data_IF_236630281295
#
_entry.id   IF_236630281295
#
_cell.length_a   1.000
_cell.length_b   1.000
_cell.length_c   1.000
_cell.angle_alpha   90.00
_cell.angle_beta   90.00
_cell.angle_gamma   90.00
#
_symmetry.space_group_name_H-M   'P 1'
#
loop_
_entity.id
_entity.type
_entity.pdbx_description
1 polymer ?
#
# COMPACT_ATOMS: atom_id res chain seq x y z
N UNK A 1 -0.48 -8.44 32.84
CA UNK A 1 1.15 -8.09 32.71
C UNK A 1 1.54 -7.25 31.72
N UNK A 2 1.64 -6.11 31.65
CA UNK A 2 1.93 -5.31 30.63
C UNK A 2 3.49 -5.78 30.26
N UNK A 3 4.15 -5.92 28.78
CA UNK A 3 5.02 -6.66 28.39
C UNK A 3 5.69 -4.92 28.22
N UNK A 4 7.02 -5.01 28.35
CA UNK A 4 7.73 -4.03 28.11
C UNK A 4 8.30 -3.99 26.51
N UNK A 5 8.10 -3.31 25.99
CA UNK A 5 9.08 -3.09 24.34
C UNK A 5 10.07 -3.40 24.16
N UNK A 6 10.25 -4.63 24.32
CA UNK A 6 11.58 -5.68 24.45
C UNK A 6 11.84 -4.87 22.55
N UNK A 7 12.74 -4.50 21.75
CA UNK A 7 13.51 -4.19 20.57
C UNK A 7 13.25 -6.26 20.74
N UNK A 8 12.89 -6.51 19.82
CA UNK A 8 13.03 -8.27 19.23
C UNK A 8 14.59 -7.60 18.33
N UNK A 9 15.29 -8.19 19.37
CA UNK A 9 16.64 -8.24 18.74
C UNK A 9 16.53 -9.10 17.06
N UNK A 10 17.36 -8.38 16.64
CA UNK A 10 17.73 -9.75 15.01
C UNK A 10 16.78 -9.36 13.60
N UNK A 11 15.58 -7.92 14.07
CA UNK A 11 14.63 -7.49 13.04
C UNK A 11 14.70 -6.66 12.64
N UNK A 12 14.83 -5.95 11.62
CA UNK A 12 14.65 -4.15 11.14
C UNK A 12 13.34 -3.94 11.54
N UNK A 13 13.10 -2.52 12.04
CA UNK A 13 11.83 -1.89 11.39
C UNK A 13 11.80 -1.03 10.28
N UNK A 14 10.39 -1.52 10.34
CA UNK A 14 10.01 -0.43 8.64
C UNK A 14 9.06 0.14 9.05
N UNK A 15 9.19 1.53 8.81
CA UNK A 15 8.11 2.47 8.77
C UNK A 15 7.86 3.20 6.75
N UNK A 16 6.75 4.08 7.27
CA UNK A 16 6.01 4.30 5.82
C UNK A 16 4.80 5.32 6.17
N UNK A 17 5.39 6.91 5.99
CA UNK A 17 4.17 7.69 5.69
C UNK A 17 3.74 7.78 4.59
N UNK A 18 2.45 7.45 4.23
CA UNK A 18 1.73 8.25 3.29
C UNK A 18 0.62 8.99 3.35
N UNK A 19 -0.15 9.63 2.22
CA UNK A 19 -0.86 10.76 2.87
C UNK A 19 -2.71 10.27 1.33
N UNK A 20 -3.19 10.35 1.48
CA UNK A 20 -4.65 10.69 0.88
C UNK A 20 -5.46 11.83 1.31
N UNK A 21 -5.29 12.65 -0.35
CA UNK A 21 -5.94 14.37 -0.02
C UNK A 21 -6.77 14.10 -0.94
N UNK A 22 -8.17 14.58 -0.42
CA UNK A 22 -9.30 14.94 -1.07
C UNK A 22 -9.20 15.81 -2.87
N UNK A 23 -9.77 15.42 -3.62
CA UNK A 23 -9.14 15.73 -4.95
C UNK A 23 -8.24 15.57 -5.68
N UNK A 24 -7.31 14.77 -5.00
CA UNK A 24 -6.13 14.14 -5.43
C UNK A 24 -5.94 12.50 -5.15
N UNK A 25 -6.26 12.15 -4.60
CA UNK A 25 -6.61 10.93 -3.95
C UNK A 25 -7.98 9.77 -3.92
N UNK A 26 -8.71 10.98 -3.91
CA UNK A 26 -10.23 10.38 -3.77
C UNK A 26 -11.13 11.73 -4.18
N UNK A 27 -12.71 11.95 -4.28
CA UNK A 27 -13.19 12.85 -4.75
C UNK A 27 -14.03 12.73 -3.47
N UNK A 28 -14.64 14.17 -3.29
CA UNK A 28 -15.91 14.69 -2.36
C UNK A 28 -16.69 13.66 -2.24
N UNK A 29 -17.60 13.14 -2.91
CA UNK A 29 -18.64 12.11 -3.24
C UNK A 29 -18.11 10.82 -3.15
N UNK A 30 -16.87 10.60 -2.42
CA UNK A 30 -16.21 9.00 -2.37
C UNK A 30 -16.52 8.93 -1.17
N UNK A 31 -17.09 7.56 -0.96
CA UNK A 31 -18.08 6.65 0.55
C UNK A 31 -16.58 6.80 1.27
N UNK A 32 -16.37 7.13 2.43
CA UNK A 32 -15.99 7.71 3.49
C UNK A 32 -15.39 6.67 4.24
N UNK A 33 -16.41 5.17 4.49
CA UNK A 33 -15.29 4.17 4.69
C UNK A 33 -14.21 3.63 3.52
N UNK A 34 -14.61 3.86 2.29
CA UNK A 34 -13.57 3.42 1.24
C UNK A 34 -12.18 4.27 1.37
N UNK A 35 -12.69 5.61 2.15
CA UNK A 35 -11.61 6.49 1.72
C UNK A 35 -10.67 6.27 2.71
N UNK A 36 -11.00 5.95 4.20
CA UNK A 36 -10.16 5.01 5.14
C UNK A 36 -9.78 3.60 4.84
N UNK A 37 -9.97 3.30 4.23
CA UNK A 37 -9.96 1.51 3.67
C UNK A 37 -8.41 1.51 3.32
N UNK A 38 -8.67 3.00 2.22
CA UNK A 38 -7.62 3.04 1.39
C UNK A 38 -6.61 3.82 1.85
N UNK A 39 -6.58 4.65 2.44
CA UNK A 39 -5.33 5.62 3.44
C UNK A 39 -4.24 4.36 4.37
N UNK A 40 -5.12 3.29 5.03
CA UNK A 40 -4.35 2.22 5.60
C UNK A 40 -3.75 1.67 4.75
N UNK A 41 -4.22 1.17 3.71
CA UNK A 41 -4.50 0.02 2.70
C UNK A 41 -2.82 0.23 1.46
N UNK A 42 -2.89 1.77 1.59
CA UNK A 42 -1.78 1.99 0.76
C UNK A 42 -0.38 1.77 1.25
N UNK A 43 -0.64 1.95 3.22
CA UNK A 43 0.68 1.75 4.11
C UNK A 43 1.31 0.13 3.97
N UNK A 44 -0.01 -0.19 3.92
CA UNK A 44 -0.06 -1.62 4.61
C UNK A 44 0.73 -2.59 3.18
N UNK A 45 0.28 -2.24 1.97
CA UNK A 45 1.11 -2.09 0.50
C UNK A 45 2.90 -1.90 0.64
N UNK A 46 2.87 -1.11 0.64
CA UNK A 46 4.85 -0.92 0.66
C UNK A 46 5.40 -1.37 2.02
N UNK A 47 4.40 -1.94 3.03
CA UNK A 47 5.16 -2.78 4.37
C UNK A 47 5.41 -4.05 3.54
N UNK A 48 4.15 -4.72 3.09
CA UNK A 48 4.07 -5.85 2.11
C UNK A 48 5.51 -5.78 0.93
N UNK A 49 5.77 -4.83 0.06
CA UNK A 49 6.51 -4.74 -0.95
C UNK A 49 8.12 -4.63 -0.02
N UNK A 50 8.31 -4.73 1.08
CA UNK A 50 9.51 -5.15 1.95
C UNK A 50 9.04 -6.58 2.79
N UNK A 51 8.94 -7.59 2.39
CA UNK A 51 8.51 -8.58 3.18
C UNK A 51 8.25 -8.60 4.38
N UNK A 52 7.71 -6.92 5.13
CA UNK A 52 7.39 -6.98 5.84
C UNK A 52 6.04 -7.29 6.56
N UNK A 53 5.99 -7.34 8.01
CA UNK A 53 5.02 -7.88 8.70
C UNK A 53 4.25 -6.05 9.60
N UNK A 54 3.19 -5.74 9.11
CA UNK A 54 2.82 -4.39 9.87
C UNK A 54 2.29 -4.60 11.08
N UNK A 55 2.33 -3.59 11.69
CA UNK A 55 2.09 -4.14 13.50
C UNK A 55 1.33 -2.69 13.92
N UNK A 56 1.75 -1.50 14.00
CA UNK A 56 1.02 -0.50 14.82
C UNK A 56 0.72 0.57 12.95
N UNK A 57 -0.17 1.54 13.38
CA UNK A 57 -0.12 2.58 12.63
C UNK A 57 -0.78 4.10 13.41
N UNK A 58 -0.24 4.98 12.82
CA UNK A 58 -0.77 6.62 13.51
C UNK A 58 -1.66 7.41 12.37
N UNK A 59 -2.55 7.67 12.96
CA UNK A 59 -3.46 8.81 11.79
C UNK A 59 -3.79 9.71 12.35
N UNK A 60 -3.19 10.87 11.49
CA UNK A 60 -3.49 12.13 11.22
C UNK A 60 -4.33 12.79 10.49
N UNK A 61 -5.19 13.45 10.43
CA UNK A 61 -6.30 14.08 10.02
C UNK A 61 -6.35 15.23 9.90
N UNK A 62 -6.30 15.90 9.09
CA UNK A 62 -6.68 17.44 8.66
C UNK A 62 -8.26 17.76 8.16
N UNK A 63 -8.98 18.62 8.88
CA UNK A 63 -10.70 18.58 8.30
C UNK A 63 -10.71 20.24 8.19
N UNK A 64 -11.54 20.15 7.42
CA UNK A 64 -12.24 21.63 7.08
C UNK A 64 -13.25 22.50 8.32
N UNK A 65 -13.04 23.66 8.63
CA UNK A 65 -13.90 24.09 9.97
C UNK A 65 -15.53 23.51 9.50
N UNK A 66 -16.34 22.71 10.29
CA UNK A 66 -17.59 22.87 9.86
C UNK A 66 -17.60 21.21 9.47
N UNK A 67 -16.86 20.28 8.96
CA UNK A 67 -16.62 18.85 8.89
C UNK A 67 -17.77 18.51 9.33
N UNK A 68 -18.57 17.13 8.64
CA UNK A 68 -19.58 16.12 9.18
C UNK A 68 -18.91 15.46 10.33
N UNK A 69 -19.28 14.88 11.78
CA UNK A 69 -18.62 13.92 12.46
C UNK A 69 -18.65 12.62 11.74
N UNK A 70 -19.82 12.82 11.06
CA UNK A 70 -20.44 11.33 10.54
C UNK A 70 -19.13 10.93 9.58
N UNK A 71 -18.42 11.75 8.91
CA UNK A 71 -17.78 11.54 8.01
C UNK A 71 -16.60 10.42 8.24
N UNK A 72 -15.91 11.23 9.72
CA UNK A 72 -15.01 10.76 10.49
C UNK A 72 -15.53 9.37 10.85
N UNK A 73 -16.33 9.28 11.53
CA UNK A 73 -16.84 8.07 12.09
C UNK A 73 -16.59 6.76 11.05
N UNK A 74 -17.41 7.04 9.56
CA UNK A 74 -16.94 6.43 9.07
C UNK A 74 -15.75 6.16 8.50
N UNK A 75 -15.00 6.92 7.80
CA UNK A 75 -13.63 6.73 7.68
C UNK A 75 -12.71 5.63 8.54
N UNK A 76 -13.36 6.06 10.36
CA UNK A 76 -12.46 5.10 11.00
C UNK A 76 -13.04 3.87 11.00
N UNK A 77 -14.31 3.61 10.80
CA UNK A 77 -14.86 2.16 10.28
C UNK A 77 -14.01 1.35 9.48
N UNK A 78 -13.68 2.03 8.32
CA UNK A 78 -12.93 1.31 6.76
C UNK A 78 -11.36 1.71 7.77
N UNK A 79 -11.07 2.11 8.74
CA UNK A 79 -9.29 1.82 8.68
C UNK A 79 -9.45 1.00 9.69
N UNK A 80 -10.61 0.73 10.90
CA UNK A 80 -10.49 -0.07 11.79
C UNK A 80 -10.66 -1.47 11.32
N UNK A 81 -11.68 -1.73 10.10
CA UNK A 81 -11.73 -2.86 9.65
C UNK A 81 -10.65 -3.57 8.95
N UNK A 82 -10.04 -2.92 7.78
CA UNK A 82 -8.65 -3.36 7.45
C UNK A 82 -7.63 -3.25 8.50
N UNK A 83 -7.39 -2.69 9.49
CA UNK A 83 -6.66 -2.88 10.59
C UNK A 83 -6.46 -3.98 11.48
N UNK A 84 -8.26 -4.39 12.33
CA UNK A 84 -8.27 -5.90 12.42
C UNK A 84 -7.94 -6.76 11.51
N UNK A 85 -8.33 -6.89 10.20
CA UNK A 85 -7.79 -7.94 9.38
C UNK A 85 -6.51 -8.36 9.27
N UNK A 86 -5.78 -7.10 9.50
CA UNK A 86 -4.30 -7.42 9.43
C UNK A 86 -3.25 -7.16 10.55
N UNK A 87 -4.11 -7.42 11.43
CA UNK A 87 -3.63 -7.47 13.03
C UNK A 87 -2.64 -5.90 13.02
N UNK A 88 -3.41 -5.08 12.96
CA UNK A 88 -2.74 -3.56 13.13
C UNK A 88 -3.10 -3.02 14.33
N UNK A 89 -2.64 -2.49 14.69
CA UNK A 89 -3.32 -1.70 16.18
C UNK A 89 -3.11 0.14 15.15
N UNK A 90 -4.55 0.29 15.34
CA UNK A 90 -4.24 2.14 15.60
C UNK A 90 -4.10 2.67 16.34
N UNK A 91 -2.60 3.02 16.88
CA UNK A 91 -1.80 3.34 18.70
C UNK A 91 -1.97 4.61 18.47
N UNK A 92 -2.74 5.61 18.02
CA UNK A 92 -2.74 6.91 18.25
C UNK A 92 -2.79 7.73 16.87
N UNK A 93 -2.70 9.16 16.75
CA UNK A 93 -3.14 9.94 15.70
C UNK A 93 -2.90 11.51 16.13
N UNK A 94 -3.40 11.88 15.18
CA UNK A 94 -4.01 13.80 15.20
C UNK A 94 -5.03 14.06 15.12
N UNK A 95 -5.93 15.28 14.74
CA UNK A 95 -6.97 15.81 14.52
C UNK A 95 -6.87 17.32 14.53
N UNK A 96 -6.73 17.61 13.11
CA UNK A 96 -6.35 19.32 12.91
C UNK A 96 -7.52 20.00 12.41
N UNK A 97 -7.76 21.15 12.76
CA UNK A 97 -8.55 21.73 11.78
C UNK A 97 -7.21 22.67 10.74
N UNK A 98 -7.65 22.44 8.97
CA UNK A 98 -6.82 22.93 8.09
C UNK A 98 -8.34 23.74 6.95
N UNK A 99 -7.86 25.17 6.61
CA UNK A 99 -9.04 25.43 5.74
C UNK A 99 -8.67 25.07 4.20
N UNK A 100 -7.97 23.97 4.24
CA UNK A 100 -8.08 23.12 2.78
C UNK A 100 -8.51 21.97 2.70
N UNK A 101 -8.54 20.94 1.83
CA UNK A 101 -8.97 19.65 1.39
C UNK A 101 -9.09 18.29 2.68
N UNK A 102 -9.58 17.87 2.74
CA UNK A 102 -9.48 16.64 3.93
C UNK A 102 -8.10 15.92 3.39
N UNK A 103 -7.72 15.48 4.48
CA UNK A 103 -6.12 15.18 4.61
C UNK A 103 -6.17 13.83 5.61
N UNK A 104 -5.65 12.85 5.06
CA UNK A 104 -5.33 11.63 5.83
C UNK A 104 -4.20 10.88 5.39
N UNK A 105 -3.69 11.01 6.75
CA UNK A 105 -1.90 10.55 6.49
C UNK A 105 -1.87 9.92 7.73
N UNK A 106 -1.58 8.61 7.22
CA UNK A 106 -0.75 6.82 7.79
C UNK A 106 0.61 7.46 8.08
N UNK A 107 1.00 6.98 8.97
CA UNK A 107 2.11 6.29 9.01
C UNK A 107 2.32 5.18 10.04
N UNK A 108 2.46 3.93 9.28
CA UNK A 108 2.43 2.19 9.49
C UNK A 108 3.56 2.30 9.84
N UNK A 109 4.14 1.24 11.09
CA UNK A 109 5.37 0.71 11.48
C UNK A 109 5.12 -0.96 10.89
N UNK A 110 6.07 -1.53 10.89
CA UNK A 110 6.28 -2.94 10.67
C UNK A 110 8.02 -3.98 11.14
N UNK A 111 7.66 -4.83 10.52
CA UNK A 111 8.83 -5.60 10.86
C UNK A 111 9.43 -6.37 10.03
N UNK A 112 10.19 -6.97 10.08
CA UNK A 112 11.24 -7.49 9.14
C UNK A 112 12.32 -8.41 9.41
N UNK A 113 12.36 -10.20 9.32
CA UNK A 113 14.12 -10.27 9.54
C UNK A 113 14.85 -9.59 8.23
N UNK A 114 15.91 -9.28 8.87
CA UNK A 114 17.12 -9.11 7.84
C UNK A 114 17.81 -9.55 6.75
N UNK A 115 17.36 -11.17 6.40
CA UNK A 115 17.29 -12.06 5.30
C UNK A 115 16.17 -12.01 4.80
N UNK A 116 15.08 -11.70 5.38
CA UNK A 116 13.68 -11.50 4.21
C UNK A 116 13.59 -9.74 4.10
N UNK A 117 14.46 -9.33 4.06
CA UNK A 117 14.07 -7.26 3.39
C UNK A 117 14.24 -6.79 2.28
N UNK A 118 13.28 -7.33 1.68
CA UNK A 118 13.61 -7.12 0.26
C UNK A 118 13.38 -5.82 -0.40
N UNK A 119 15.03 -4.90 -0.92
CA UNK A 119 14.74 -4.06 -1.51
C UNK A 119 14.32 -3.82 -3.16
N UNK A 120 14.59 -2.40 -3.43
CA UNK A 120 14.90 -2.25 -5.10
C UNK A 120 15.62 -2.87 -5.92
N UNK A 121 17.11 -2.67 -5.35
CA UNK A 121 18.02 -2.58 -5.68
C UNK A 121 18.96 -3.75 -5.95
N UNK A 122 18.52 -5.06 -6.11
CA UNK A 122 19.12 -6.20 -6.03
C UNK A 122 18.83 -7.47 -7.02
N UNK A 123 17.72 -6.89 -7.57
CA UNK A 123 17.43 -7.45 -8.83
C UNK A 123 18.94 -7.60 -9.96
N UNK A 124 18.96 -8.39 -11.01
CA UNK A 124 20.55 -9.16 -11.59
C UNK A 124 19.21 -9.85 -13.34
N UNK A 125 20.47 -9.72 -14.27
CA UNK A 125 20.21 -10.01 -15.34
C UNK A 125 19.96 -11.72 -14.91
N UNK A 126 18.70 -11.96 -15.93
CA UNK A 126 18.49 -13.65 -15.50
C UNK A 126 17.19 -13.98 -14.67
N UNK A 127 17.06 -12.94 -14.06
CA UNK A 127 15.43 -12.95 -13.09
C UNK A 127 14.57 -12.89 -14.24
N UNK A 128 13.29 -14.06 -13.59
CA UNK A 128 12.17 -13.72 -13.72
C UNK A 128 11.31 -12.79 -13.17
N UNK A 129 10.43 -12.05 -14.09
CA UNK A 129 9.51 -10.78 -13.30
C UNK A 129 8.37 -11.46 -13.06
N UNK A 130 7.83 -11.50 -12.21
CA UNK A 130 6.37 -11.59 -11.68
C UNK A 130 5.61 -10.68 -11.23
N UNK A 131 4.24 -10.76 -11.63
CA UNK A 131 3.34 -9.82 -10.12
C UNK A 131 2.29 -10.92 -9.72
N UNK A 132 1.55 -10.10 -8.84
CA UNK A 132 0.48 -10.92 -8.11
C UNK A 132 -0.85 -9.79 -8.40
N UNK A 133 -1.59 -11.13 -8.96
CA UNK A 133 -3.18 -11.01 -8.96
C UNK A 133 -3.19 -9.94 -11.11
N UNK A 134 -3.86 -9.78 -11.25
CA UNK A 134 -4.55 -8.99 -12.47
C UNK A 134 -4.47 -7.17 -12.45
N UNK A 135 -4.10 -6.91 -13.85
CA UNK A 135 -3.77 -5.51 -13.62
C UNK A 135 -4.41 -4.63 -14.06
N UNK A 136 -4.58 -3.01 -13.84
CA UNK A 136 -5.46 -2.46 -14.04
C UNK A 136 -6.41 -2.34 -13.59
N UNK A 137 -7.34 -1.39 -14.03
CA UNK A 137 -8.78 -1.27 -13.20
C UNK A 137 -9.22 -0.17 -12.02
N UNK A 138 -7.91 0.21 -11.43
CA UNK A 138 -7.74 1.68 -10.86
C UNK A 138 -8.43 2.70 -11.18
N UNK A 139 -8.70 2.98 -12.39
CA UNK A 139 -9.05 4.46 -12.25
C UNK A 139 -10.24 3.89 -12.69
N UNK A 140 -11.34 2.89 -12.79
CA UNK A 140 -12.70 2.54 -12.54
C UNK A 140 -12.85 2.76 -11.53
N UNK A 141 -12.29 2.79 -9.88
CA UNK A 141 -12.40 2.84 -8.66
C UNK A 141 -11.55 1.73 -7.90
N UNK A 142 -11.15 0.24 -8.33
CA UNK A 142 -10.77 -0.60 -7.96
C UNK A 142 -9.50 0.01 -6.77
N UNK A 143 -8.53 0.92 -7.15
CA UNK A 143 -7.70 2.02 -6.27
C UNK A 143 -8.19 2.22 -4.83
N UNK A 144 -9.67 1.95 -4.68
CA UNK A 144 -10.10 2.48 -3.49
C UNK A 144 -10.80 0.68 -2.66
N UNK A 145 -10.51 -0.29 -3.27
CA UNK A 145 -10.77 -1.69 -2.33
C UNK A 145 -9.68 -2.82 -2.33
N UNK A 146 -8.58 -1.88 -3.51
CA UNK A 146 -7.63 -3.12 -3.73
C UNK A 146 -7.35 -3.87 -2.43
N UNK A 147 -6.62 -5.18 -1.99
CA UNK A 147 -6.10 -5.76 -1.09
C UNK A 147 -4.43 -5.88 -1.14
N UNK A 148 -4.06 -5.32 0.06
CA UNK A 148 -2.61 -5.13 0.35
C UNK A 148 -2.21 -6.42 0.07
N UNK A 149 -1.15 -7.37 -0.42
CA UNK A 149 -0.85 -7.96 -0.64
C UNK A 149 0.03 -8.92 0.86
N UNK A 150 0.30 -8.67 1.73
CA UNK A 150 1.17 -8.80 2.81
C UNK A 150 1.24 -10.12 3.32
N UNK A 151 0.08 -11.17 3.15
CA UNK A 151 0.57 -12.80 3.42
C UNK A 151 0.83 -13.02 1.88
N UNK A 152 0.98 -12.63 1.13
CA UNK A 152 1.21 -13.49 -0.36
C UNK A 152 3.32 -12.82 -0.49
N UNK A 153 3.08 -11.73 -0.08
CA UNK A 153 4.68 -11.05 -0.33
C UNK A 153 5.52 -11.77 1.10
N UNK A 154 4.75 -12.07 2.39
CA UNK A 154 5.35 -13.18 3.44
C UNK A 154 5.42 -14.57 3.00
N UNK A 155 4.87 -15.37 2.28
CA UNK A 155 4.94 -16.43 1.75
C UNK A 155 5.91 -16.50 0.58
N UNK A 156 6.20 -15.21 -0.09
CA UNK A 156 7.35 -15.04 -1.34
C UNK A 156 8.65 -15.09 -0.41
N UNK A 157 8.58 -14.30 0.36
CA UNK A 157 9.78 -14.01 1.13
C UNK A 157 10.66 -15.59 1.86
N UNK A 158 9.42 -16.20 2.39
CA UNK A 158 9.83 -17.41 3.21
C UNK A 158 10.52 -18.43 2.37
N UNK A 159 9.46 -18.44 0.87
CA UNK A 159 9.64 -19.77 0.05
C UNK A 159 10.55 -19.60 -0.47
N UNK A 160 10.50 -18.57 -1.37
CA UNK A 160 11.76 -17.81 -2.62
C UNK A 160 13.28 -17.17 -2.08
N UNK A 161 13.92 -17.30 -2.99
CA UNK A 161 15.31 -16.19 -3.48
C UNK A 161 14.61 -14.84 -4.27
N UNK A 162 13.74 -13.97 -3.47
CA UNK A 162 13.41 -12.83 -3.90
C UNK A 162 14.28 -11.42 -4.06
N UNK A 163 14.89 -11.52 -5.00
CA UNK A 163 16.29 -10.36 -5.80
C UNK A 163 15.44 -9.44 -5.45
N UNK A 164 14.63 -8.51 -5.96
CA UNK A 164 13.70 -7.09 -5.66
C UNK A 164 12.04 -7.27 -5.51
N UNK A 165 11.64 -6.25 -5.00
CA UNK A 165 10.31 -6.46 -5.10
C UNK A 165 10.10 -4.68 -4.63
N UNK A 166 8.56 -4.71 -5.47
CA UNK A 166 7.64 -2.91 -5.13
C UNK A 166 6.22 -3.79 -5.09
N UNK A 167 5.50 -2.88 -4.77
CA UNK A 167 4.06 -2.86 -5.25
C UNK A 167 3.93 -1.90 -6.27
N UNK A 168 2.62 -2.04 -6.61
CA UNK A 168 2.08 -1.30 -8.39
C UNK A 168 1.04 -0.68 -7.48
N UNK A 169 1.68 0.92 -7.61
CA UNK A 169 0.71 2.32 -7.38
C UNK A 169 0.79 3.41 -8.10
N UNK A 170 1.61 3.61 -9.16
CA UNK A 170 1.55 4.23 -10.57
C UNK A 170 1.62 3.34 -11.56
N UNK A 171 1.81 1.95 -11.67
CA UNK A 171 1.52 1.34 -12.83
C UNK A 171 2.79 0.46 -13.06
N UNK A 172 2.56 -0.77 -13.46
CA UNK A 172 3.99 -1.36 -14.00
C UNK A 172 5.16 -1.13 -14.74
N UNK A 173 4.74 -0.17 -15.70
CA UNK A 173 6.08 0.20 -16.46
C UNK A 173 6.86 1.71 -15.13
N UNK A 174 5.68 2.58 -14.78
CA UNK A 174 6.69 3.34 -14.02
C UNK A 174 7.29 2.50 -12.49
N UNK A 175 6.59 1.82 -11.95
CA UNK A 175 7.23 1.05 -10.87
C UNK A 175 8.15 -0.27 -11.37
N UNK A 176 8.51 -0.84 -12.25
CA UNK A 176 9.30 -1.86 -12.62
C UNK A 176 10.46 -0.85 -13.20
N UNK A 177 10.71 0.51 -13.72
CA UNK A 177 11.73 1.14 -13.64
C UNK A 177 12.34 1.62 -12.66
N UNK A 178 11.56 1.80 -11.67
CA UNK A 178 12.14 1.78 -10.43
C UNK A 178 13.18 0.59 -9.61
N UNK A 179 12.35 -0.40 -9.75
CA UNK A 179 13.64 -1.47 -9.54
C UNK A 179 14.65 -1.68 -10.60
N UNK A 180 14.26 -1.31 -11.83
CA UNK A 180 15.55 -1.81 -12.65
C UNK A 180 16.35 -0.23 -12.85
N UNK A 181 16.42 0.45 -12.52
CA UNK A 181 17.06 2.01 -12.17
C UNK A 181 17.93 1.60 -10.71
N UNK A 182 17.41 0.93 -9.40
CA UNK A 182 17.91 0.64 -8.77
C UNK A 182 19.07 -0.11 -8.35
N UNK A 183 18.68 -1.49 -9.56
CA UNK A 183 19.64 -2.10 -10.20
C UNK A 183 20.72 -2.28 -10.90
N UNK A 184 20.42 -0.76 -11.62
CA UNK A 184 21.10 -1.09 -12.67
C UNK A 184 21.15 -2.06 -14.11
N UNK A 185 19.74 -2.59 -14.03
CA UNK A 185 19.46 -3.35 -14.89
C UNK A 185 18.33 -3.13 -16.22
N UNK A 186 18.05 -3.63 -17.23
CA UNK A 186 16.76 -3.70 -18.30
C UNK A 186 15.84 -5.05 -18.08
N UNK A 187 14.92 -5.11 -18.75
CA UNK A 187 13.68 -5.90 -18.97
C UNK A 187 13.27 -5.40 -19.70
N UNK A 188 12.92 -7.24 -20.54
CA UNK A 188 11.92 -7.48 -21.78
C UNK A 188 10.70 -8.08 -20.74
N UNK A 189 9.37 -7.96 -21.31
CA UNK A 189 8.37 -8.08 -20.92
C UNK A 189 7.11 -9.01 -22.16
N UNK A 190 7.23 -9.82 -22.28
CA UNK A 190 6.31 -10.47 -22.84
C UNK A 190 4.65 -10.00 -22.56
N UNK A 191 4.40 -9.41 -23.40
CA UNK A 191 3.16 -8.67 -23.93
C UNK A 191 1.95 -9.66 -23.06
N UNK A 192 1.89 -10.69 -23.86
CA UNK A 192 1.12 -12.16 -24.01
C UNK A 192 0.77 -12.49 -22.79
N UNK A 193 1.92 -12.35 -21.78
CA UNK A 193 1.99 -13.20 -20.22
C UNK A 193 1.44 -11.45 -19.27
N UNK A 194 1.67 -10.31 -19.86
CA UNK A 194 0.59 -9.67 -18.75
C UNK A 194 -1.08 -9.91 -18.42
N UNK A 195 -1.54 -10.18 -16.61
CA UNK A 195 -2.49 -10.41 -16.49
C UNK A 195 -2.90 -9.33 -16.07
N UNK A 196 -3.70 -8.72 -17.54
CA UNK A 196 -4.70 -7.74 -17.64
C UNK A 196 -6.01 -7.92 -17.01
N UNK A 197 -6.41 -6.73 -16.31
CA UNK A 197 -7.82 -7.27 -16.00
C UNK A 197 -9.27 -6.59 -16.88
N UNK A 198 -10.23 -7.47 -16.56
CA UNK A 198 -11.45 -7.35 -18.01
C UNK A 198 -11.44 -6.21 -17.51
N UNK A 199 -11.83 -4.93 -17.05
CA UNK A 199 -12.12 -3.73 -16.32
C UNK A 199 -10.77 -2.93 -17.09
N UNK A 200 -9.88 -2.95 -17.35
CA UNK A 200 -8.76 -2.85 -17.79
C UNK A 200 -8.90 -2.67 -19.52
N UNK A 201 -9.97 -3.94 -19.81
CA UNK A 201 -9.68 -4.55 -21.03
C UNK A 201 -10.92 -3.60 -21.98
N UNK A 202 -12.13 -3.63 -21.23
CA UNK A 202 -13.77 -2.80 -21.21
C UNK A 202 -12.88 -1.31 -21.49
N UNK A 203 -12.45 -0.76 -20.54
CA UNK A 203 -11.45 0.69 -20.52
C UNK A 203 -10.85 1.14 -22.17
N UNK A 204 -10.03 -0.22 -22.41
CA UNK A 204 -9.48 0.65 -23.28
C UNK A 204 -10.33 0.45 -24.57
N UNK A 205 -11.31 -0.73 -24.95
CA UNK A 205 -12.19 -0.82 -25.93
C UNK A 205 -13.18 0.38 -25.72
N UNK A 206 -13.78 0.75 -24.60
CA UNK A 206 -14.60 1.99 -25.00
C UNK A 206 -13.86 3.78 -25.26
N UNK A 207 -12.12 3.51 -25.78
CA UNK A 207 -12.13 4.94 -26.01
C UNK A 207 -11.55 4.33 -27.71
N UNK A 208 -11.33 3.73 -28.01
CA UNK A 208 -11.68 3.06 -30.02
C UNK A 208 -12.82 3.53 -30.23
#
# INVERSE_FOLDING_TARGET
MRGSPRTRQGVLLIVKTDSVVEGIHFLPATDPYKVGRKALARCLSDIAAMGGIPTAALIAIALPAGFNPQYVISVYDGLCDLARKYDVAIAGGETSQSPGPIVITVSILGWVEPTRCILRSTAKPGDAIFVTGELGGSILGKHLEFEPRVKEARWLVENFPIHAMIDLSDGLATDLKRILGASGVGAELLSDAIPISKAARERASSRA
#
